data_IF_271787848426
#
_entry.id   IF_271787848426
#
_cell.length_a   1.000
_cell.length_b   1.000
_cell.length_c   1.000
_cell.angle_alpha   90.00
_cell.angle_beta   90.00
_cell.angle_gamma   90.00
#
_symmetry.space_group_name_H-M   'P 1'
#
loop_
_entity.id
_entity.type
_entity.pdbx_description
1 polymer ?
#
# COMPACT_ATOMS: atom_id res chain seq x y z
N UNK A 1 -12.97 6.00 -9.05
CA UNK A 1 -11.74 6.44 -8.10
C UNK A 1 -11.57 4.18 -7.86
N UNK A 2 -10.30 3.58 -8.48
CA UNK A 2 -9.90 2.85 -7.53
C UNK A 2 -9.47 2.21 -6.63
N UNK A 3 -9.90 1.12 -5.75
CA UNK A 3 -9.86 0.81 -4.57
C UNK A 3 -9.31 -0.85 -4.63
N UNK A 4 -8.40 -0.89 -3.76
CA UNK A 4 -8.22 -2.37 -3.45
C UNK A 4 -8.06 -3.01 -2.28
N UNK A 5 -8.64 -3.94 -2.16
CA UNK A 5 -8.86 -4.66 -0.66
C UNK A 5 -8.08 -5.79 -0.33
N UNK A 6 -6.96 -5.70 0.89
CA UNK A 6 -6.18 -6.54 1.26
C UNK A 6 -6.35 -6.83 2.30
N UNK A 7 -5.92 -8.10 3.20
CA UNK A 7 -5.97 -8.23 4.31
C UNK A 7 -4.39 -8.67 5.03
N UNK A 8 -4.12 -8.31 6.14
CA UNK A 8 -2.94 -8.16 7.06
C UNK A 8 -3.07 -8.60 8.28
N UNK A 9 -2.65 -9.46 8.49
CA UNK A 9 -2.55 -10.31 10.49
C UNK A 9 -4.15 -10.04 10.60
N UNK A 10 -5.38 -10.55 9.86
CA UNK A 10 -6.55 -10.34 10.37
C UNK A 10 -7.15 -8.88 10.00
N UNK A 11 -6.63 -7.71 9.73
CA UNK A 11 -7.53 -6.41 9.30
C UNK A 11 -7.61 -5.98 7.85
N UNK A 12 -8.50 -5.87 7.56
CA UNK A 12 -8.67 -5.30 5.89
C UNK A 12 -8.36 -4.30 5.98
N UNK A 13 -7.45 -3.68 4.86
CA UNK A 13 -7.09 -2.74 4.16
C UNK A 13 -7.76 -2.40 2.92
N UNK A 14 -8.02 -1.11 2.53
CA UNK A 14 -8.02 -0.65 1.24
C UNK A 14 -7.35 0.58 0.70
N UNK A 15 -6.56 0.22 -0.26
CA UNK A 15 -5.74 1.03 -0.81
C UNK A 15 -6.29 2.14 -2.30
N UNK A 16 -5.62 3.00 -1.72
CA UNK A 16 -6.51 4.18 -2.94
C UNK A 16 -5.11 4.65 -3.77
N UNK A 17 -5.21 4.75 -4.56
CA UNK A 17 -3.90 5.74 -5.08
C UNK A 17 -4.83 6.50 -5.81
N UNK A 18 -4.81 7.95 -5.16
CA UNK A 18 -5.03 9.15 -5.31
C UNK A 18 -4.25 10.28 -5.96
N UNK A 19 -4.59 11.14 -5.83
CA UNK A 19 -3.52 12.41 -6.86
C UNK A 19 -2.41 12.63 -5.68
N UNK A 20 -2.78 12.78 -4.20
CA UNK A 20 -1.45 12.94 -2.94
C UNK A 20 -1.01 11.59 -3.25
N UNK A 21 -1.12 10.51 -3.29
CA UNK A 21 -0.07 9.31 -3.20
C UNK A 21 0.46 9.04 -4.31
N UNK A 22 0.10 9.80 -5.51
CA UNK A 22 0.59 9.91 -6.75
C UNK A 22 1.73 11.02 -6.55
N UNK A 23 2.01 11.98 -5.80
CA UNK A 23 2.93 12.66 -5.56
C UNK A 23 3.96 12.69 -4.99
N UNK A 24 3.69 11.81 -3.69
CA UNK A 24 4.48 10.82 -2.66
C UNK A 24 4.95 9.61 -3.15
N UNK A 25 4.28 8.84 -3.95
CA UNK A 25 5.52 7.74 -4.98
C UNK A 25 6.66 8.73 -5.69
N UNK A 26 6.31 9.75 -6.30
CA UNK A 26 7.60 10.41 -6.87
C UNK A 26 8.65 10.95 -6.23
N UNK A 27 8.03 11.88 -5.02
CA UNK A 27 8.85 12.14 -3.96
C UNK A 27 9.84 11.21 -3.36
N UNK A 28 9.19 10.15 -3.18
CA UNK A 28 9.77 8.97 -3.02
C UNK A 28 10.62 7.82 -4.09
N UNK A 29 10.79 7.89 -5.18
CA UNK A 29 10.39 6.94 -5.81
C UNK A 29 11.42 7.24 -7.34
N UNK A 30 11.05 8.56 -7.26
CA UNK A 30 10.68 9.40 -9.02
C UNK A 30 9.85 9.14 -9.73
N UNK A 31 8.86 8.37 -9.26
CA UNK A 31 7.45 8.19 -10.55
C UNK A 31 6.76 7.15 -9.60
N UNK A 32 5.58 7.10 -10.46
CA UNK A 32 4.86 5.71 -10.24
C UNK A 32 5.02 4.22 -11.05
N UNK A 33 6.08 4.53 -12.02
CA UNK A 33 6.51 3.54 -12.57
C UNK A 33 7.94 3.03 -12.35
N UNK A 34 8.29 3.84 -11.16
CA UNK A 34 9.41 3.37 -10.69
C UNK A 34 9.55 2.76 -9.34
N UNK A 35 8.13 3.52 -8.73
CA UNK A 35 7.51 2.90 -7.63
C UNK A 35 7.33 1.36 -7.77
N UNK A 36 6.14 1.26 -8.92
CA UNK A 36 6.45 -0.24 -9.36
C UNK A 36 7.07 -1.17 -10.14
N UNK A 37 8.52 -1.05 -10.61
CA UNK A 37 9.59 -1.58 -10.43
C UNK A 37 10.28 -1.76 -9.10
N UNK A 38 10.26 -1.07 -8.22
CA UNK A 38 10.91 -1.16 -7.24
C UNK A 38 10.13 -2.58 -5.94
N UNK A 39 8.93 -2.81 -6.96
CA UNK A 39 8.43 -3.53 -5.65
C UNK A 39 8.64 -5.01 -6.54
N UNK A 40 8.87 -5.31 -7.48
CA UNK A 40 8.69 -6.40 -8.73
C UNK A 40 10.27 -7.29 -7.76
N UNK A 41 11.34 -6.79 -7.81
CA UNK A 41 12.40 -7.66 -7.40
C UNK A 41 11.87 -8.74 -5.89
N UNK A 42 12.35 -10.28 -6.52
CA UNK A 42 11.73 -10.71 -5.13
C UNK A 42 13.30 -10.68 -4.09
N UNK A 43 13.58 -9.78 -3.63
CA UNK A 43 14.71 -9.34 -2.24
C UNK A 43 14.02 -8.56 -1.70
N UNK A 44 14.93 -8.44 -0.35
CA UNK A 44 14.67 -7.49 0.97
C UNK A 44 14.27 -6.28 0.82
N UNK A 45 14.91 -5.29 -0.72
CA UNK A 45 14.71 -4.27 -1.26
C UNK A 45 12.87 -3.99 -1.47
N UNK A 46 13.07 -4.92 -2.28
CA UNK A 46 11.67 -5.09 -2.96
C UNK A 46 10.38 -5.36 -2.26
N UNK A 47 10.29 -6.20 -0.69
CA UNK A 47 10.12 -6.79 0.12
C UNK A 47 9.35 -5.67 1.05
N UNK A 48 10.28 -4.70 1.13
CA UNK A 48 10.30 -3.67 2.33
C UNK A 48 10.06 -2.44 1.10
N UNK A 49 10.09 -2.52 -0.01
CA UNK A 49 9.37 -1.39 -1.02
C UNK A 49 7.63 -1.51 -1.60
N UNK A 50 7.42 -2.73 -1.02
CA UNK A 50 6.19 -3.09 -1.38
C UNK A 50 5.17 -3.22 -0.12
N UNK A 51 6.19 -3.26 0.68
CA UNK A 51 4.85 -2.66 2.85
C UNK A 51 4.84 -1.35 2.46
N UNK A 52 6.41 -0.77 2.14
CA UNK A 52 5.98 0.49 2.75
C UNK A 52 4.99 1.34 1.19
N UNK A 53 4.83 0.68 0.10
CA UNK A 53 3.95 0.78 -0.71
C UNK A 53 2.58 0.89 -0.34
N UNK A 54 2.39 -0.28 0.26
CA UNK A 54 1.04 -0.53 0.49
C UNK A 54 0.44 0.02 1.82
N UNK A 55 1.36 0.18 2.57
CA UNK A 55 1.14 1.10 3.77
C UNK A 55 0.91 2.31 3.45
N UNK A 56 1.66 3.06 2.75
CA UNK A 56 1.23 4.59 1.74
C UNK A 56 -0.17 5.06 1.07
N UNK A 57 -0.64 3.36 0.72
CA UNK A 57 -2.14 3.68 -0.20
C UNK A 57 -2.86 2.95 0.66
N UNK A 58 -3.21 2.09 1.95
CA UNK A 58 -3.67 1.90 2.61
C UNK A 58 -3.67 2.92 3.73
N UNK A 59 -3.23 3.67 4.33
CA UNK A 59 -3.32 4.91 4.65
C UNK A 59 -4.00 6.19 4.29
N UNK A 60 -4.44 6.30 2.25
CA UNK A 60 -4.81 7.12 1.99
C UNK A 60 -5.93 6.42 1.49
N UNK A 61 -6.37 4.93 1.91
CA UNK A 61 -7.77 4.36 1.60
C UNK A 61 -8.65 4.72 2.89
N UNK A 62 -8.04 4.92 3.98
CA UNK A 62 -8.58 5.05 5.60
C UNK A 62 -8.65 6.27 5.48
N UNK A 63 -8.23 7.69 5.21
CA UNK A 63 -8.64 9.13 5.04
C UNK A 63 -9.60 9.15 4.05
N UNK A 64 -9.96 8.71 3.44
CA UNK A 64 -10.86 8.31 2.40
C UNK A 64 -12.18 7.74 2.81
N UNK A 65 -11.98 6.78 3.58
CA UNK A 65 -13.02 6.15 4.31
C UNK A 65 -13.49 6.91 5.56
N UNK A 66 -13.05 7.39 5.73
CA UNK A 66 -13.20 8.73 7.21
C UNK A 66 -14.00 9.63 6.60
N UNK A 67 -13.63 10.43 5.58
CA UNK A 67 -14.41 11.51 4.84
C UNK A 67 -15.69 11.34 4.46
N UNK A 68 -15.68 9.78 3.61
CA UNK A 68 -17.37 9.29 3.31
C UNK A 68 -18.07 9.04 4.28
N UNK A 69 -17.51 8.95 6.01
CA UNK A 69 -18.32 8.72 6.79
C UNK A 69 -18.18 7.39 7.63
N UNK A 70 -17.47 6.40 7.13
CA UNK A 70 -17.21 5.47 7.85
C UNK A 70 -16.20 5.80 9.36
N UNK A 71 -16.99 4.62 10.00
CA UNK A 71 -15.54 4.49 11.34
C UNK A 71 -14.47 4.28 11.12
N UNK A 72 -13.47 5.27 12.37
CA UNK A 72 -12.32 5.40 11.82
C UNK A 72 -11.95 4.02 11.92
N UNK A 73 -10.94 3.14 10.84
CA UNK A 73 -9.66 1.73 11.16
C UNK A 73 -8.33 2.50 11.35
N UNK A 74 -7.61 1.50 11.37
CA UNK A 74 -6.30 1.20 11.68
C UNK A 74 -5.53 2.20 10.27
N UNK A 75 -4.63 3.35 10.50
CA UNK A 75 -3.71 3.61 9.64
C UNK A 75 -2.14 2.88 10.27
N UNK A 76 -1.95 2.40 9.02
CA UNK A 76 -1.04 1.30 8.85
C UNK A 76 0.23 2.22 8.85
N UNK A 77 1.43 1.92 9.19
CA UNK A 77 2.76 2.46 8.49
C UNK A 77 3.52 1.32 8.37
N UNK A 78 4.44 1.82 7.49
CA UNK A 78 5.57 0.66 6.67
C UNK A 78 6.22 -0.25 7.85
N UNK A 79 6.46 -0.07 8.84
CA UNK A 79 7.03 -0.70 9.78
C UNK A 79 5.80 -2.21 10.34
N UNK A 80 5.30 -1.80 10.30
CA UNK A 80 4.05 -2.92 10.85
C UNK A 80 3.38 -3.20 9.86
N UNK A 81 3.71 -3.31 8.46
CA UNK A 81 3.58 -3.90 7.79
C UNK A 81 5.14 -5.10 7.65
N UNK A 82 6.16 -4.45 8.06
CA UNK A 82 7.63 -5.11 7.64
C UNK A 82 7.16 -6.64 8.29
N UNK A 83 6.94 -6.16 9.67
CA UNK A 83 6.77 -7.02 10.92
C UNK A 83 5.74 -8.03 11.27
N UNK A 84 4.28 -7.65 10.42
CA UNK A 84 3.41 -8.70 9.98
C UNK A 84 3.17 -8.77 8.85
N UNK A 85 3.59 -8.40 7.89
CA UNK A 85 3.25 -9.29 6.25
C UNK A 85 4.16 -10.82 6.45
N UNK A 86 3.41 -11.94 5.82
CA UNK A 86 4.79 -12.99 5.93
C UNK A 86 4.96 -13.42 4.36
N UNK A 87 6.05 -13.78 4.27
CA UNK A 87 6.81 -13.93 2.72
C UNK A 87 5.41 -14.26 1.74
N UNK A 88 4.72 -15.40 1.98
CA UNK A 88 3.64 -15.14 0.77
C UNK A 88 2.56 -14.66 1.09
N UNK A 89 2.02 -13.47 2.03
CA UNK A 89 1.31 -12.46 1.75
C UNK A 89 1.76 -12.10 0.43
N UNK A 90 3.01 -11.31 0.33
CA UNK A 90 3.52 -10.03 -0.37
C UNK A 90 3.23 -10.55 -1.77
N UNK A 91 2.73 -11.47 -2.33
CA UNK A 91 2.15 -11.49 -3.71
C UNK A 91 0.89 -10.64 -3.59
N UNK A 92 -0.19 -11.46 -2.75
CA UNK A 92 -1.37 -9.94 -2.71
C UNK A 92 -1.17 -9.21 -2.71
N UNK A 93 -0.02 -8.72 -1.89
CA UNK A 93 0.28 -7.53 -1.74
C UNK A 93 0.83 -6.65 -2.84
N UNK A 94 1.43 -7.20 -3.88
CA UNK A 94 1.78 -6.40 -4.98
C UNK A 94 0.34 -6.58 -5.55
N UNK A 95 -0.38 -7.44 -5.86
CA UNK A 95 -1.44 -7.65 -6.72
C UNK A 95 -2.07 -6.09 -6.17
N UNK A 96 -2.83 -5.99 -4.98
CA UNK A 96 -3.12 -5.32 -4.51
C UNK A 96 -2.92 -3.95 -5.17
N UNK A 97 -1.62 -3.51 -4.96
CA UNK A 97 -1.01 -2.13 -5.57
C UNK A 97 -1.03 -1.47 -6.81
N UNK A 98 -0.89 -3.12 -7.25
CA UNK A 98 -1.11 -2.70 -9.12
C UNK A 98 -2.74 -2.61 -9.48
N UNK A 99 -3.67 -3.50 -8.78
CA UNK A 99 -4.91 -3.09 -8.83
C UNK A 99 -5.18 -1.56 -8.59
N UNK A 100 -5.24 -1.15 -7.49
CA UNK A 100 -5.06 0.46 -6.69
C UNK A 100 -4.61 1.32 -7.99
N UNK A 101 -3.19 0.81 -8.55
CA UNK A 101 -2.81 2.22 -9.69
C UNK A 101 -3.32 1.81 -10.91
#
# INVERSE_FOLDING_TARGET
>A
MKAAKMTVAGVTYYLVFDGEAMFMLRDIYGGTQLALEAIEPDTREGFAATCAIAALLAERGELLRRRLGYDSGAIPEKDDFLLAVRPFEIVELKRAIMTAI
#
